data_IF_348071927764
#
_entry.id   IF_348071927764
#
_cell.length_a   1.000
_cell.length_b   1.000
_cell.length_c   1.000
_cell.angle_alpha   90.00
_cell.angle_beta   90.00
_cell.angle_gamma   90.00
#
_symmetry.space_group_name_H-M   'P 1'
#
loop_
_entity.id
_entity.type
_entity.pdbx_description
1 polymer ?
#
# COMPACT_ATOMS: atom_id res chain seq x y z
N UNK A 1 -4.00 -9.82 -27.31
CA UNK A 1 -4.54 -11.19 -26.37
C UNK A 1 -5.05 -10.08 -24.87
N UNK A 2 -3.67 -9.68 -24.52
CA UNK A 2 -3.87 -9.53 -22.87
C UNK A 2 -4.73 -7.89 -22.95
N UNK A 3 -4.62 -7.28 -23.77
CA UNK A 3 -5.63 -6.15 -23.32
C UNK A 3 -6.81 -6.49 -23.39
N UNK A 4 -7.14 -7.06 -24.74
CA UNK A 4 -8.69 -7.85 -24.78
C UNK A 4 -9.21 -8.17 -23.63
N UNK A 5 -8.62 -9.32 -23.28
CA UNK A 5 -8.93 -10.16 -21.90
C UNK A 5 -8.93 -9.48 -20.54
N UNK A 6 -8.25 -8.31 -20.38
CA UNK A 6 -8.11 -7.25 -19.13
C UNK A 6 -9.39 -6.49 -19.78
N UNK A 7 -9.54 -5.98 -20.70
CA UNK A 7 -11.00 -4.95 -20.88
C UNK A 7 -12.26 -5.91 -20.45
N UNK A 8 -12.14 -7.11 -21.18
CA UNK A 8 -13.44 -7.56 -21.21
C UNK A 8 -13.37 -8.17 -19.70
N UNK A 9 -12.51 -8.53 -18.88
CA UNK A 9 -12.80 -8.72 -17.31
C UNK A 9 -13.25 -7.59 -16.68
N UNK A 10 -12.58 -6.53 -16.80
CA UNK A 10 -12.68 -4.91 -16.28
C UNK A 10 -13.70 -4.45 -16.51
N UNK A 11 -14.61 -4.74 -17.67
CA UNK A 11 -15.79 -4.30 -18.16
C UNK A 11 -17.21 -5.20 -16.82
N UNK A 12 -16.65 -6.29 -16.78
CA UNK A 12 -17.47 -7.21 -16.41
C UNK A 12 -17.60 -6.79 -14.83
N UNK A 13 -16.38 -6.48 -14.39
CA UNK A 13 -16.43 -6.16 -13.07
C UNK A 13 -17.28 -5.21 -12.84
N UNK A 14 -16.71 -3.81 -13.39
CA UNK A 14 -17.29 -2.69 -13.62
C UNK A 14 -18.95 -3.05 -13.05
N UNK A 15 -18.82 -3.75 -14.42
CA UNK A 15 -20.75 -3.67 -14.59
C UNK A 15 -21.23 -4.33 -13.10
N UNK A 16 -20.69 -5.40 -12.51
CA UNK A 16 -21.41 -6.19 -11.35
C UNK A 16 -20.91 -5.08 -10.37
N UNK A 17 -20.35 -4.08 -10.22
CA UNK A 17 -20.07 -3.81 -9.09
C UNK A 17 -20.24 -1.78 -9.23
N UNK A 18 -21.06 -1.79 -9.65
CA UNK A 18 -21.44 -0.22 -10.48
C UNK A 18 -20.55 0.73 -10.36
N UNK A 19 -19.40 0.54 -10.70
CA UNK A 19 -17.98 1.39 -10.78
C UNK A 19 -16.89 0.71 -9.67
N UNK A 20 -15.67 1.39 -9.72
CA UNK A 20 -14.99 1.15 -8.86
C UNK A 20 -14.52 2.48 -8.29
N UNK A 21 -15.16 2.96 -6.84
CA UNK A 21 -14.40 3.94 -5.88
C UNK A 21 -12.89 3.72 -5.38
N UNK A 22 -12.44 4.36 -4.68
CA UNK A 22 -11.07 4.40 -4.05
C UNK A 22 -10.53 3.19 -2.98
N UNK A 23 -12.14 3.09 -2.56
CA UNK A 23 -11.99 1.99 -1.66
C UNK A 23 -11.87 0.37 -2.09
N UNK A 24 -13.18 0.27 -3.42
CA UNK A 24 -12.76 -0.90 -3.90
C UNK A 24 -11.70 -1.28 -4.57
N UNK A 25 -11.36 -0.29 -5.17
CA UNK A 25 -10.15 -0.30 -6.13
C UNK A 25 -8.52 -0.83 -5.37
N UNK A 26 -8.22 -0.24 -3.78
CA UNK A 26 -7.57 -0.85 -2.92
C UNK A 26 -8.09 -2.10 -2.36
N UNK A 27 -8.97 -2.72 -2.10
CA UNK A 27 -9.63 -3.83 -1.81
C UNK A 27 -9.31 -5.34 -2.95
N UNK A 28 -9.47 -4.35 -3.97
CA UNK A 28 -8.89 -5.85 -4.89
C UNK A 28 -7.71 -5.46 -5.74
N UNK A 29 -6.72 -4.51 -5.39
CA UNK A 29 -5.61 -5.03 -5.66
C UNK A 29 -4.70 -4.74 -4.34
N UNK A 30 -4.66 -4.72 -3.28
CA UNK A 30 -4.56 -5.20 -2.36
C UNK A 30 -4.76 -5.82 -0.92
N UNK A 31 -6.18 -6.38 -1.01
CA UNK A 31 -6.88 -7.07 -0.10
C UNK A 31 -7.15 -6.22 0.94
N UNK A 32 -7.30 -4.44 1.41
CA UNK A 32 -7.49 -3.90 2.36
C UNK A 32 -7.95 -2.71 1.54
N UNK A 33 -8.98 -2.03 2.31
CA UNK A 33 -9.67 -0.71 1.91
C UNK A 33 -8.88 0.72 2.43
N UNK A 34 -9.38 1.49 2.04
CA UNK A 34 -9.24 2.62 2.35
C UNK A 34 -9.19 3.24 4.21
N UNK A 35 -10.19 2.61 4.62
CA UNK A 35 -10.31 2.57 5.99
C UNK A 35 -9.33 1.79 6.86
N UNK A 36 -8.62 0.69 6.37
CA UNK A 36 -7.70 -0.11 6.85
C UNK A 36 -6.18 0.84 6.71
N UNK A 37 -5.83 1.15 5.64
CA UNK A 37 -4.73 1.71 5.56
C UNK A 37 -4.76 3.77 6.72
N UNK A 38 -5.91 4.22 6.41
CA UNK A 38 -5.62 4.89 7.23
C UNK A 38 -6.00 4.62 9.16
N UNK A 39 -6.35 3.55 9.47
CA UNK A 39 -5.92 2.87 10.52
C UNK A 39 -4.88 2.14 10.95
N UNK A 40 -3.75 2.01 9.81
CA UNK A 40 -2.30 1.71 9.96
C UNK A 40 -1.42 2.48 10.36
N UNK A 41 -2.08 4.02 9.72
CA UNK A 41 -1.34 5.43 9.89
C UNK A 41 -1.39 5.96 11.29
N UNK A 42 -2.58 6.10 11.58
CA UNK A 42 -3.09 6.20 12.87
C UNK A 42 -2.49 5.36 14.29
N UNK A 43 -2.45 4.04 13.79
CA UNK A 43 -1.91 3.18 14.83
C UNK A 43 -0.18 3.51 14.83
N UNK A 44 0.43 3.21 13.77
CA UNK A 44 1.42 4.11 13.82
C UNK A 44 2.04 5.39 14.52
N UNK A 45 1.34 6.02 13.65
CA UNK A 45 1.29 7.57 14.27
C UNK A 45 1.33 7.57 15.83
N UNK A 46 0.25 7.19 16.57
CA UNK A 46 0.32 7.21 18.01
C UNK A 46 1.44 6.41 18.64
N UNK A 47 2.27 5.37 18.20
CA UNK A 47 3.42 4.95 18.48
C UNK A 47 4.91 5.54 18.63
N UNK A 48 4.65 6.69 17.56
CA UNK A 48 5.87 7.51 17.16
C UNK A 48 6.40 8.05 18.09
N UNK A 49 7.35 8.84 18.36
CA UNK A 49 8.03 9.27 19.58
C UNK A 49 7.46 11.25 19.54
N UNK A 50 6.38 11.34 18.75
CA UNK A 50 6.24 12.93 18.28
C UNK A 50 4.93 13.53 19.10
N UNK A 51 5.22 14.47 19.75
CA UNK A 51 3.90 15.47 20.36
C UNK A 51 2.59 15.09 19.71
N UNK A 52 1.51 14.76 20.40
CA UNK A 52 0.27 14.39 20.04
C UNK A 52 -0.12 15.67 19.46
N UNK A 53 -0.83 15.71 17.97
CA UNK A 53 -1.34 16.92 17.57
C UNK A 53 -3.15 16.53 17.61
N UNK A 54 -3.76 17.67 17.64
CA UNK A 54 -4.80 17.56 17.86
C UNK A 54 -5.89 17.18 16.90
N UNK A 55 -4.93 17.36 15.54
CA UNK A 55 -6.17 17.08 14.17
C UNK A 55 -5.24 16.30 13.75
N UNK A 56 -4.52 15.48 14.24
CA UNK A 56 -3.54 13.96 13.23
C UNK A 56 -4.55 13.57 12.36
N UNK A 57 -5.53 13.12 12.73
CA UNK A 57 -6.61 12.22 12.03
C UNK A 57 -7.02 12.86 10.71
N UNK A 58 -7.50 13.80 10.62
CA UNK A 58 -8.26 14.75 9.61
C UNK A 58 -7.21 15.08 8.54
N UNK A 59 -5.66 15.40 9.03
CA UNK A 59 -4.71 15.30 8.02
C UNK A 59 -4.36 14.51 7.67
N UNK A 60 -3.83 13.22 8.02
CA UNK A 60 -3.89 11.91 7.85
C UNK A 60 -4.76 11.69 6.48
N UNK A 61 -5.99 11.94 6.44
CA UNK A 61 -7.02 11.34 5.69
C UNK A 61 -6.66 12.45 4.73
N UNK A 62 -6.45 13.89 4.70
CA UNK A 62 -5.98 14.56 3.39
C UNK A 62 -4.67 14.36 2.74
N UNK A 63 -3.99 14.13 3.32
CA UNK A 63 -2.58 13.49 2.51
C UNK A 63 -3.00 11.86 2.30
N UNK A 64 -3.51 11.26 2.99
CA UNK A 64 -4.09 10.20 1.74
C UNK A 64 -5.02 9.82 0.96
N UNK A 65 -5.76 10.35 0.79
CA UNK A 65 -6.75 11.12 -0.30
C UNK A 65 -5.47 12.22 -1.20
N UNK A 66 -4.63 13.07 -0.74
CA UNK A 66 -3.54 13.36 -2.18
C UNK A 66 -2.89 12.58 -2.77
N UNK A 67 -2.51 11.03 -1.69
CA UNK A 67 -1.80 10.14 -2.00
C UNK A 67 -2.46 9.55 -2.98
N UNK A 68 -3.51 9.18 -2.82
CA UNK A 68 -4.50 7.81 -3.62
C UNK A 68 -4.90 8.85 -4.98
N UNK A 69 -4.68 10.41 -5.06
CA UNK A 69 -5.04 10.91 -6.27
C UNK A 69 -3.99 10.35 -7.45
N UNK A 70 -2.93 10.26 -6.69
CA UNK A 70 -2.06 10.57 -7.77
C UNK A 70 -1.90 9.08 -8.68
N UNK A 71 -1.51 9.07 -9.77
CA UNK A 71 -1.63 7.95 -11.14
C UNK A 71 -0.46 6.90 -10.93
N UNK A 72 0.79 7.68 -10.62
CA UNK A 72 1.88 7.18 -9.95
C UNK A 72 1.65 5.96 -8.70
N UNK A 73 1.62 6.72 -7.97
CA UNK A 73 0.82 5.85 -6.96
C UNK A 73 -0.02 4.32 -7.42
N UNK A 74 -0.60 4.81 -7.94
CA UNK A 74 -1.37 3.80 -8.31
C UNK A 74 -1.10 2.72 -9.25
N UNK A 75 0.06 2.87 -10.02
CA UNK A 75 0.92 2.21 -10.81
C UNK A 75 1.91 1.06 -9.82
N UNK A 76 2.07 1.86 -8.86
CA UNK A 76 2.92 0.46 -7.49
C UNK A 76 1.73 -0.39 -6.59
N UNK A 77 0.29 0.14 -6.64
CA UNK A 77 -0.66 -0.67 -6.02
C UNK A 77 -1.28 -1.87 -7.07
N UNK A 78 -1.37 -1.47 -8.20
CA UNK A 78 -1.69 -2.41 -9.23
C UNK A 78 -0.17 -3.15 -9.49
N UNK A 79 0.94 -3.08 -9.71
CA UNK A 79 2.20 -4.30 -9.78
C UNK A 79 2.04 -4.82 -8.73
N UNK A 80 2.08 -4.33 -7.07
CA UNK A 80 1.59 -5.08 -5.74
C UNK A 80 0.29 -6.41 -6.14
N UNK A 81 -0.96 -6.25 -6.64
CA UNK A 81 -1.94 -6.90 -6.50
C UNK A 81 -1.71 -7.85 -7.84
N UNK A 82 -1.37 -7.60 -9.12
CA UNK A 82 -1.09 -8.16 -10.20
C UNK A 82 0.11 -9.48 -10.21
N UNK A 83 1.32 -9.14 -9.30
CA UNK A 83 2.38 -9.59 -8.85
C UNK A 83 2.21 -10.78 -8.25
N UNK A 84 1.26 -10.40 -6.77
CA UNK A 84 0.23 -11.75 -5.83
C UNK A 84 -1.00 -12.27 -6.69
N UNK A 85 -1.80 -11.87 -7.49
CA UNK A 85 -2.26 -12.60 -7.97
C UNK A 85 -2.09 -13.90 -9.32
N UNK A 86 -0.74 -13.10 -9.69
CA UNK A 86 0.27 -14.25 -10.55
C UNK A 86 0.36 -15.11 -9.83
N UNK A 87 1.36 -14.71 -8.69
CA UNK A 87 2.15 -16.11 -7.60
C UNK A 87 0.83 -16.90 -7.12
N UNK A 88 -0.08 -16.55 -6.48
CA UNK A 88 -1.28 -17.10 -6.24
C UNK A 88 -1.90 -18.44 -7.12
N UNK A 89 -2.00 -17.88 -8.39
CA UNK A 89 -2.67 -18.53 -9.77
C UNK A 89 -1.58 -19.64 -10.35
N UNK A 90 0.03 -19.79 -9.42
CA UNK A 90 1.07 -20.12 -10.01
C UNK A 90 1.25 -20.04 -11.30
N UNK A 91 1.14 -18.52 -11.71
CA UNK A 91 1.60 -18.28 -13.54
C UNK A 91 3.05 -17.00 -12.82
N UNK A 92 3.37 -17.45 -11.89
CA UNK A 92 4.67 -16.50 -11.69
C UNK A 92 5.77 -17.40 -11.46
N UNK A 93 6.48 -17.10 -12.59
CA UNK A 93 7.71 -18.43 -13.08
C UNK A 93 8.94 -17.80 -11.93
N UNK A 94 9.09 -18.83 -11.44
CA UNK A 94 10.23 -19.19 -10.31
C UNK A 94 9.87 -19.18 -8.83
N UNK A 95 8.59 -18.55 -8.64
CA UNK A 95 7.80 -18.61 -7.15
C UNK A 95 6.30 -19.98 -7.41
N UNK A 96 6.20 -21.02 -6.47
CA UNK A 96 5.20 -21.46 -6.25
C UNK A 96 4.38 -20.80 -5.68
N UNK A 97 3.11 -21.10 -5.52
CA UNK A 97 1.89 -20.78 -4.80
C UNK A 97 2.17 -20.92 -3.50
N UNK A 98 2.85 -22.08 -3.01
CA UNK A 98 3.22 -22.30 -1.46
C UNK A 98 4.00 -21.43 -1.10
N UNK A 99 5.41 -21.32 -1.80
CA UNK A 99 6.55 -20.40 -1.85
C UNK A 99 5.65 -18.90 -1.62
N UNK A 100 4.78 -18.64 -2.08
CA UNK A 100 4.35 -17.25 -1.97
C UNK A 100 3.45 -16.98 -0.99
N UNK A 101 2.64 -18.12 -0.69
CA UNK A 101 2.09 -18.04 0.83
C UNK A 101 2.45 -18.41 2.17
N UNK A 102 4.17 -18.73 1.80
CA UNK A 102 4.62 -19.15 3.31
C UNK A 102 5.60 -17.52 3.20
N UNK A 103 5.52 -16.76 2.16
CA UNK A 103 6.21 -15.46 2.04
C UNK A 103 7.95 -15.20 1.39
N UNK A 104 7.86 -16.10 0.90
CA UNK A 104 8.82 -16.61 0.81
C UNK A 104 10.29 -15.69 0.39
N UNK A 105 11.49 -15.29 1.30
CA UNK A 105 12.59 -14.72 1.13
C UNK A 105 13.56 -14.66 -0.21
N UNK A 106 13.23 -15.38 -0.72
CA UNK A 106 13.93 -15.31 -2.26
C UNK A 106 13.40 -14.16 -3.01
N UNK A 107 11.75 -13.88 -3.18
CA UNK A 107 11.71 -12.54 -3.41
C UNK A 107 12.00 -11.13 -2.91
N UNK A 108 12.53 -10.54 -3.43
CA UNK A 108 13.13 -9.06 -2.73
C UNK A 108 12.55 -7.85 -3.97
N UNK A 109 11.92 -8.29 -4.72
CA UNK A 109 11.56 -7.37 -5.23
C UNK A 109 10.01 -6.56 -4.82
N UNK A 110 9.31 -7.63 -3.60
CA UNK A 110 8.21 -6.89 -2.77
C UNK A 110 8.91 -5.66 -2.19
N UNK A 111 10.22 -5.47 -1.20
CA UNK A 111 10.40 -4.79 -0.34
C UNK A 111 11.17 -3.57 -1.61
N UNK A 112 11.58 -3.50 -2.42
CA UNK A 112 12.59 -2.93 -3.57
C UNK A 112 11.00 -2.18 -4.11
N UNK A 113 10.10 -2.64 -4.17
CA UNK A 113 8.96 -1.94 -4.44
C UNK A 113 8.71 -1.20 -4.13
N UNK A 114 8.29 -1.70 -2.49
CA UNK A 114 8.03 -0.67 -1.51
C UNK A 114 8.99 0.32 -0.99
N UNK A 115 10.18 0.20 -1.28
CA UNK A 115 11.23 0.99 -0.78
C UNK A 115 11.18 2.04 -2.30
N UNK A 116 10.82 2.32 -3.08
CA UNK A 116 10.32 2.83 -4.28
C UNK A 116 9.31 3.68 -4.22
N UNK A 117 8.40 3.17 -4.03
CA UNK A 117 7.20 3.90 -3.71
C UNK A 117 7.04 4.87 -2.43
N UNK A 118 7.62 4.55 -1.38
CA UNK A 118 8.05 5.30 -0.39
C UNK A 118 9.05 6.65 -0.83
N UNK A 119 10.14 6.20 -1.26
CA UNK A 119 10.94 7.28 -1.57
C UNK A 119 9.93 7.76 -2.51
N UNK A 120 9.29 7.79 -4.05
CA UNK A 120 8.34 8.91 -4.49
C UNK A 120 7.43 9.47 -3.57
N UNK A 121 7.22 8.65 -2.67
CA UNK A 121 5.67 9.42 -2.19
C UNK A 121 6.71 10.91 -1.15
N UNK A 122 7.49 10.21 -0.14
CA UNK A 122 8.21 11.41 0.74
C UNK A 122 9.63 11.34 1.17
N UNK A 123 10.43 11.01 -0.42
CA UNK A 123 11.67 10.80 -0.23
C UNK A 123 12.62 9.90 1.02
N UNK A 124 13.79 9.66 1.03
CA UNK A 124 14.44 9.32 1.69
C UNK A 124 13.68 9.16 2.96
N UNK A 125 13.40 10.21 3.53
CA UNK A 125 12.39 10.20 5.30
C UNK A 125 11.68 9.13 5.18
N UNK A 126 10.81 8.83 4.10
CA UNK A 126 9.45 7.83 3.64
C UNK A 126 10.43 6.70 3.50
N UNK A 127 11.42 6.18 3.09
CA UNK A 127 12.12 4.95 3.30
C UNK A 127 12.93 4.67 4.73
N UNK A 128 12.65 5.37 5.51
CA UNK A 128 13.80 5.07 7.00
C UNK A 128 12.35 5.13 8.06
N UNK A 129 10.96 5.82 7.55
CA UNK A 129 10.04 5.49 7.88
C UNK A 129 9.08 4.20 7.67
N UNK A 130 9.47 3.51 6.67
CA UNK A 130 8.83 2.25 6.23
C UNK A 130 10.02 0.99 6.62
N UNK A 131 10.72 0.96 7.08
CA UNK A 131 11.88 0.25 7.82
C UNK A 131 11.68 0.27 8.87
N UNK A 132 11.04 1.65 9.70
CA UNK A 132 10.38 1.79 11.20
C UNK A 132 9.66 1.37 11.56
N UNK A 133 8.00 1.51 10.28
CA UNK A 133 7.00 0.23 10.67
C UNK A 133 7.53 -1.07 10.84
N UNK A 134 8.41 -1.43 10.33
CA UNK A 134 8.59 -3.03 9.80
C UNK A 134 8.96 -3.18 10.95
N UNK A 135 9.54 -2.51 11.44
CA UNK A 135 10.28 -2.91 13.37
C UNK A 135 9.27 -2.87 14.36
N UNK A 136 8.03 -2.28 13.75
CA UNK A 136 7.13 -1.81 15.03
C UNK A 136 5.86 -2.82 14.93
N UNK A 137 5.47 -2.98 13.34
CA UNK A 137 4.34 -4.08 13.30
C UNK A 137 3.04 -3.49 13.72
N UNK A 138 2.72 -2.01 13.31
CA UNK A 138 1.64 -2.06 13.81
C UNK A 138 0.33 -2.26 12.56
N UNK A 139 -1.15 -1.76 12.82
CA UNK A 139 -2.27 -2.09 12.45
C UNK A 139 -2.48 -3.51 11.07
N UNK A 140 -3.23 -3.32 10.88
CA UNK A 140 -3.93 -4.44 10.20
C UNK A 140 -3.14 -5.10 8.89
N UNK A 141 -1.66 -5.54 8.74
CA UNK A 141 -0.84 -6.08 7.68
C UNK A 141 -1.17 -7.35 8.08
N UNK A 142 -1.51 -8.58 9.09
CA UNK A 142 -1.33 -9.38 8.79
C UNK A 142 -2.61 -9.90 8.16
N UNK A 143 -1.87 -11.29 7.14
CA UNK A 143 -2.71 -11.85 6.23
C UNK A 143 -2.77 -11.23 4.87
N UNK A 144 -2.00 -10.27 5.11
CA UNK A 144 -1.68 -9.72 3.43
C UNK A 144 -1.20 -10.57 2.75
N UNK A 145 -1.42 -10.61 1.13
CA UNK A 145 -0.77 -10.75 0.43
C UNK A 145 1.22 -10.13 0.25
N UNK A 146 2.20 -11.23 0.14
CA UNK A 146 3.37 -10.53 0.19
C UNK A 146 4.13 -9.87 -0.39
N UNK A 147 3.83 -8.64 -1.53
CA UNK A 147 3.58 -7.80 -2.51
C UNK A 147 2.82 -6.27 -2.09
N UNK A 148 1.77 -7.29 -1.88
CA UNK A 148 0.70 -6.34 -1.43
C UNK A 148 0.44 -5.41 0.48
N UNK A 149 0.97 -6.53 1.20
CA UNK A 149 1.26 -5.74 2.87
C UNK A 149 2.85 -4.36 2.37
N UNK A 150 3.60 -4.99 1.85
CA UNK A 150 4.86 -4.08 1.68
C UNK A 150 4.43 -2.71 1.07
N UNK A 151 3.85 -3.11 0.10
CA UNK A 151 3.21 -1.63 -0.40
C UNK A 151 2.03 -0.65 0.49
N UNK A 152 1.21 -1.88 1.39
CA UNK A 152 0.83 -0.61 1.94
C UNK A 152 1.72 -0.48 2.89
N UNK A 153 2.31 -0.81 3.28
CA UNK A 153 3.70 -0.40 4.33
C UNK A 153 4.30 0.57 3.86
N UNK A 154 4.49 0.87 2.51
CA UNK A 154 5.27 1.81 1.77
C UNK A 154 4.15 3.06 1.95
N UNK A 155 2.61 3.12 1.52
CA UNK A 155 1.87 3.75 1.45
C UNK A 155 1.94 4.69 2.63
N UNK A 156 1.57 4.03 3.87
CA UNK A 156 1.13 4.07 5.33
C UNK A 156 2.84 5.61 5.56
N UNK A 157 3.66 4.47 5.43
CA UNK A 157 5.06 5.39 5.74
C UNK A 157 5.26 6.12 4.98
N UNK A 158 4.81 6.79 3.46
CA UNK A 158 5.06 8.06 2.64
C UNK A 158 4.17 8.99 3.19
N UNK A 159 2.75 8.67 3.94
CA UNK A 159 1.76 9.85 4.33
C UNK A 159 1.88 9.99 5.90
N UNK A 160 2.82 8.97 6.37
CA UNK A 160 3.17 9.32 7.98
C UNK A 160 4.18 10.25 7.96
N UNK A 161 4.90 9.84 6.83
CA UNK A 161 6.52 10.90 7.16
C UNK A 161 6.00 12.33 6.53
N UNK A 162 4.77 12.61 5.63
CA UNK A 162 4.25 13.56 5.27
C UNK A 162 3.98 14.35 6.50
N UNK A 163 2.90 14.00 7.53
CA UNK A 163 2.24 14.18 8.38
C UNK A 163 2.68 14.74 9.47
N UNK A 164 4.63 13.98 9.16
CA UNK A 164 5.14 14.51 10.31
C UNK A 164 5.88 15.44 10.20
N UNK A 165 5.91 16.22 8.70
CA UNK A 165 7.01 16.84 8.22
C UNK A 165 5.77 18.50 8.29
N UNK A 166 4.58 17.96 8.35
CA UNK A 166 3.14 19.42 8.14
C UNK A 166 3.72 19.83 10.18
N UNK A 167 3.19 18.47 11.00
CA UNK A 167 3.27 18.89 12.62
C UNK A 167 4.48 19.50 12.78
N UNK A 168 5.48 18.96 12.41
CA UNK A 168 6.84 19.79 13.10
C UNK A 168 7.32 20.72 12.46
N UNK A 169 7.05 21.09 11.03
CA UNK A 169 7.74 22.00 10.53
C UNK A 169 6.55 23.12 10.16
N UNK A 170 5.33 22.77 10.24
CA UNK A 170 4.08 23.74 9.71
C UNK A 170 4.38 23.91 8.21
N UNK A 171 4.69 23.37 7.17
CA UNK A 171 4.60 22.70 5.75
C UNK A 171 3.43 22.15 5.33
#
# INVERSE_FOLDING_TARGET
MGDELFRLVHDAVLTALGGLDVDQGLRLSLGLGYGDLLSLILQAYAQAPVPGAQNAEEEARRLLDAVLRDPNVWAFVYAAGELDAKAAAGAYRGLTPEEHAADSKKIVADESLAVALAEYIGGFKAVLTLYWLDRQKPGPLAGLPMFADDVAAALAAGVLTKLYDKLIHGV
#
